data_IF_895778576156
#
_entry.id   IF_895778576156
#
_cell.length_a   1.000
_cell.length_b   1.000
_cell.length_c   1.000
_cell.angle_alpha   90.00
_cell.angle_beta   90.00
_cell.angle_gamma   90.00
#
_symmetry.space_group_name_H-M   'P 1'
#
loop_
_entity.id
_entity.type
_entity.pdbx_description
1 polymer ?
#
# COMPACT_ATOMS: atom_id res chain seq x y z
N UNK A 1 -28.35 6.25 3.95
CA UNK A 1 -27.12 7.27 4.71
C UNK A 1 -26.99 6.70 5.84
N UNK A 2 -27.52 5.53 6.76
CA UNK A 2 -27.85 4.80 7.85
C UNK A 2 -27.26 3.54 7.38
N UNK A 3 -27.28 3.07 6.57
CA UNK A 3 -26.92 2.03 6.13
C UNK A 3 -25.11 2.22 5.71
N UNK A 4 -24.91 3.02 5.13
CA UNK A 4 -23.39 3.24 5.47
C UNK A 4 -22.48 3.74 6.63
N UNK A 5 -23.34 4.18 7.32
CA UNK A 5 -23.06 4.39 9.07
C UNK A 5 -22.70 2.94 9.71
N UNK A 6 -23.99 2.24 9.50
CA UNK A 6 -23.63 0.34 9.99
C UNK A 6 -22.47 0.11 9.45
N UNK A 7 -22.23 0.05 8.27
CA UNK A 7 -20.86 -0.32 7.62
C UNK A 7 -20.02 -0.34 8.02
N UNK A 8 -19.90 1.19 8.46
CA UNK A 8 -18.40 1.90 8.95
C UNK A 8 -18.42 0.93 10.18
N UNK A 9 -19.26 1.24 11.23
CA UNK A 9 -19.02 1.11 12.44
C UNK A 9 -18.69 -0.44 12.90
N UNK A 10 -19.52 -1.18 11.93
CA UNK A 10 -19.37 -2.81 12.14
C UNK A 10 -17.93 -2.95 11.53
N UNK A 11 -17.34 -2.20 10.92
CA UNK A 11 -16.15 -2.41 9.85
C UNK A 11 -15.21 -2.16 11.26
N UNK A 12 -14.99 -0.98 11.79
CA UNK A 12 -14.36 -0.15 12.64
C UNK A 12 -14.31 -1.17 14.36
N UNK A 13 -15.94 -1.80 14.57
CA UNK A 13 -15.71 -2.75 15.64
C UNK A 13 -14.55 -4.02 15.51
N UNK A 14 -14.22 -4.82 13.95
CA UNK A 14 -13.83 -5.69 13.69
C UNK A 14 -12.00 -5.71 13.86
N UNK A 15 -11.24 -6.34 13.66
CA UNK A 15 -10.08 -6.74 13.68
C UNK A 15 -9.93 -5.31 12.53
N UNK A 16 -8.67 -4.51 12.44
CA UNK A 16 -7.53 -4.34 13.19
C UNK A 16 -7.68 -3.31 14.10
N UNK A 17 -9.05 -2.60 13.88
CA UNK A 17 -9.46 -1.67 14.49
C UNK A 17 -9.71 -1.70 15.66
N UNK A 18 -10.75 -2.50 16.19
CA UNK A 18 -11.41 -3.23 17.53
C UNK A 18 -11.93 -1.72 18.39
N UNK A 19 -12.36 -0.75 17.46
CA UNK A 19 -13.16 0.40 18.16
C UNK A 19 -14.20 0.54 19.35
N UNK A 20 -15.56 -0.45 18.96
CA UNK A 20 -16.34 -0.93 19.96
C UNK A 20 -17.43 0.29 20.03
N UNK A 21 -17.75 0.95 18.72
CA UNK A 21 -18.56 2.01 18.69
C UNK A 21 -19.74 1.41 18.48
N UNK A 22 -21.23 1.92 19.11
CA UNK A 22 -22.12 2.17 18.42
C UNK A 22 -23.00 3.29 17.37
N UNK A 23 -23.74 3.02 16.83
CA UNK A 23 -24.30 4.14 15.91
C UNK A 23 -24.48 5.41 16.38
N UNK A 24 -24.72 5.43 17.72
CA UNK A 24 -25.01 7.13 18.32
C UNK A 24 -23.74 7.30 18.63
N UNK A 25 -23.23 6.73 19.25
CA UNK A 25 -21.23 7.51 19.93
C UNK A 25 -21.18 7.53 18.59
N UNK A 26 -20.83 6.92 17.45
CA UNK A 26 -20.04 7.23 15.98
C UNK A 26 -20.77 8.29 15.71
N UNK A 27 -21.88 8.64 15.70
CA UNK A 27 -22.57 9.67 14.53
C UNK A 27 -22.60 11.14 15.87
N UNK A 28 -22.25 11.57 17.26
CA UNK A 28 -21.88 12.13 18.04
C UNK A 28 -20.54 12.29 18.02
N UNK A 29 -19.77 11.63 17.06
CA UNK A 29 -18.11 11.75 17.30
C UNK A 29 -17.90 13.10 16.59
N UNK A 30 -16.97 14.17 17.25
CA UNK A 30 -16.76 15.63 17.11
C UNK A 30 -15.58 15.22 15.69
N UNK A 31 -15.64 16.88 15.46
CA UNK A 31 -14.65 16.56 14.11
C UNK A 31 -13.15 15.80 14.03
N UNK A 32 -12.56 16.29 15.10
CA UNK A 32 -11.16 16.10 15.45
C UNK A 32 -11.28 14.38 15.53
N UNK A 33 -12.15 13.74 16.36
CA UNK A 33 -12.46 12.48 16.38
C UNK A 33 -12.45 11.52 15.47
N UNK A 34 -13.32 12.03 14.56
CA UNK A 34 -13.88 11.61 13.38
C UNK A 34 -12.40 11.66 12.23
N UNK A 35 -11.85 12.41 12.48
CA UNK A 35 -10.26 12.78 11.42
C UNK A 35 -9.27 11.93 12.27
N UNK A 36 -9.32 11.89 13.49
CA UNK A 36 -8.44 10.68 14.13
C UNK A 36 -8.78 9.04 13.45
N UNK A 37 -10.21 8.75 13.43
CA UNK A 37 -10.45 7.72 12.53
C UNK A 37 -10.36 7.04 11.85
N UNK A 38 -10.67 8.59 11.06
CA UNK A 38 -10.03 8.58 9.25
C UNK A 38 -8.29 7.97 9.09
N UNK A 39 -7.44 8.45 10.12
CA UNK A 39 -6.25 8.21 10.13
C UNK A 39 -5.88 7.15 10.60
N UNK A 40 -6.46 6.69 11.10
CA UNK A 40 -5.95 5.31 11.90
C UNK A 40 -6.60 4.40 10.78
N UNK A 41 -7.72 4.18 10.38
CA UNK A 41 -7.82 3.77 8.81
C UNK A 41 -6.92 3.80 7.65
N UNK A 42 -6.31 4.84 8.00
CA UNK A 42 -5.24 5.27 6.64
C UNK A 42 -3.92 4.94 7.01
N UNK A 43 -3.41 4.42 8.25
CA UNK A 43 -2.54 3.93 8.88
C UNK A 43 -2.37 2.35 8.80
N UNK A 44 -3.13 1.96 8.86
CA UNK A 44 -3.74 0.65 8.85
C UNK A 44 -3.38 0.40 7.03
N UNK A 45 -3.92 1.23 6.20
CA UNK A 45 -3.51 1.03 5.13
C UNK A 45 -1.96 1.28 4.37
N UNK A 46 -1.67 2.26 5.13
CA UNK A 46 0.01 2.58 4.80
C UNK A 46 0.67 2.99 6.27
N UNK A 47 1.38 2.45 7.04
CA UNK A 47 1.82 2.36 8.30
C UNK A 47 2.78 3.87 8.17
N UNK A 48 3.12 4.47 6.28
CA UNK A 48 3.80 6.06 6.94
C UNK A 48 2.60 7.46 7.41
N UNK A 49 1.31 7.03 7.35
CA UNK A 49 0.15 7.60 8.21
C UNK A 49 0.11 7.38 9.40
N UNK A 50 0.71 6.59 10.20
CA UNK A 50 0.54 6.63 11.78
C UNK A 50 1.36 7.89 12.03
N UNK A 51 0.67 9.13 12.38
CA UNK A 51 1.47 10.67 12.60
C UNK A 51 -0.35 10.98 13.14
N UNK A 52 0.19 11.78 14.68
CA UNK A 52 -0.42 12.04 15.47
C UNK A 52 -0.76 13.43 14.79
N UNK A 53 -2.32 13.88 14.35
CA UNK A 53 -2.87 14.53 13.91
C UNK A 53 -3.09 15.84 14.69
N UNK A 54 -2.62 15.42 16.10
CA UNK A 54 -2.90 16.96 17.02
C UNK A 54 -1.72 18.04 16.54
N UNK A 55 -0.44 16.92 16.07
CA UNK A 55 1.19 17.62 16.37
C UNK A 55 1.10 18.35 14.65
N UNK A 56 0.32 18.07 13.82
CA UNK A 56 0.15 18.98 12.46
C UNK A 56 -1.06 19.79 12.45
N UNK A 57 -0.45 20.79 11.33
CA UNK A 57 -1.47 21.67 11.02
C UNK A 57 -2.65 20.81 10.15
N UNK A 58 -4.29 21.27 10.60
CA UNK A 58 -4.96 20.69 9.78
C UNK A 58 -5.00 20.67 8.15
N UNK A 59 -4.46 21.86 7.68
CA UNK A 59 -3.92 21.62 6.21
C UNK A 59 -3.25 20.94 5.75
N UNK A 60 -1.58 20.07 6.34
CA UNK A 60 -0.52 19.48 6.64
C UNK A 60 -1.39 18.38 6.38
N UNK A 61 -2.01 18.01 7.42
CA UNK A 61 -2.73 16.60 7.86
C UNK A 61 -3.67 16.62 6.46
N UNK A 62 -4.34 17.28 5.96
CA UNK A 62 -5.80 17.03 5.08
C UNK A 62 -4.55 16.96 3.78
N UNK A 63 -3.72 18.03 3.38
CA UNK A 63 -3.28 17.66 2.66
C UNK A 63 -2.06 16.13 1.97
N UNK A 64 -1.58 15.42 3.20
CA UNK A 64 -1.18 14.23 3.56
C UNK A 64 -2.04 13.07 2.91
N UNK A 65 -3.29 13.57 3.46
CA UNK A 65 -5.03 12.26 3.55
C UNK A 65 -4.99 12.70 2.06
N UNK A 66 -5.39 13.66 1.34
CA UNK A 66 -5.34 14.01 -0.11
C UNK A 66 -4.40 13.21 -1.08
N UNK A 67 -3.27 13.00 -0.49
CA UNK A 67 -1.99 12.74 -1.45
C UNK A 67 -1.86 11.37 -1.15
N UNK A 68 -2.62 10.58 -0.27
CA UNK A 68 -2.62 9.22 -0.14
C UNK A 68 -3.60 8.32 -1.12
N UNK A 69 -5.35 9.46 -0.74
CA UNK A 69 -6.28 9.28 -1.20
C UNK A 69 -6.07 8.80 -2.47
N UNK A 70 -5.34 10.05 -3.58
CA UNK A 70 -5.17 9.90 -4.85
C UNK A 70 -3.79 9.05 -5.49
N UNK A 71 -3.19 8.12 -5.01
CA UNK A 71 -2.64 7.15 -5.00
C UNK A 71 -3.37 6.41 -5.02
N UNK A 72 -3.95 6.04 -3.83
CA UNK A 72 -5.50 4.92 -3.81
C UNK A 72 -6.45 4.88 -4.96
N UNK A 73 -6.76 6.23 -5.87
CA UNK A 73 -7.13 6.32 -6.75
C UNK A 73 -8.78 6.47 -6.24
N UNK A 74 -8.76 7.31 -4.92
CA UNK A 74 -10.56 6.93 -4.78
C UNK A 74 -10.59 8.64 -5.64
N UNK A 75 -11.87 8.68 -6.13
CA UNK A 75 -12.34 9.55 -6.34
C UNK A 75 -13.69 9.91 -5.39
N UNK A 76 -13.42 11.47 -5.28
CA UNK A 76 -15.20 11.85 -4.67
C UNK A 76 -16.34 11.59 -5.64
N UNK A 77 -17.40 11.41 -4.79
CA UNK A 77 -18.78 11.27 -4.68
C UNK A 77 -18.93 12.91 -5.40
N UNK A 78 -18.83 13.35 -6.43
CA UNK A 78 -19.24 14.74 -7.14
C UNK A 78 -18.61 15.13 -8.03
N UNK A 79 -18.50 16.07 -8.81
CA UNK A 79 -18.27 16.80 -9.80
C UNK A 79 -16.65 17.29 -9.86
N UNK A 80 -15.89 17.85 -10.63
CA UNK A 80 -14.49 18.15 -10.85
C UNK A 80 -14.66 19.62 -9.99
N UNK A 81 -15.79 20.34 -10.23
CA UNK A 81 -15.52 21.47 -9.30
C UNK A 81 -15.53 21.56 -7.57
N UNK A 82 -15.74 20.34 -6.77
CA UNK A 82 -15.97 20.04 -5.85
C UNK A 82 -14.77 19.53 -4.97
N UNK A 83 -13.22 19.75 -5.66
CA UNK A 83 -12.12 19.49 -5.06
C UNK A 83 -11.39 20.44 -3.89
N UNK A 84 -12.10 21.47 -3.79
CA UNK A 84 -11.64 22.41 -2.71
C UNK A 84 -12.47 22.49 -1.87
N UNK A 85 -14.02 22.14 -2.23
CA UNK A 85 -14.68 22.05 -0.97
C UNK A 85 -14.86 20.37 -0.15
N UNK A 86 -14.46 19.72 -1.20
CA UNK A 86 -13.54 18.07 -0.59
C UNK A 86 -12.58 18.27 0.04
N UNK A 87 -11.82 19.47 -0.11
CA UNK A 87 -9.98 19.30 1.02
C UNK A 87 -10.54 20.52 1.93
N UNK A 88 -11.72 21.55 2.14
CA UNK A 88 -11.91 22.24 2.83
C UNK A 88 -12.92 21.34 4.04
N UNK A 89 -13.27 20.29 3.51
CA UNK A 89 -14.33 19.40 4.46
C UNK A 89 -13.43 18.42 5.05
N UNK A 90 -12.04 17.80 4.85
CA UNK A 90 -11.41 17.28 4.71
C UNK A 90 -10.22 17.79 6.14
N UNK A 91 -10.16 19.39 5.95
CA UNK A 91 -9.69 20.15 6.82
C UNK A 91 -10.27 20.43 8.07
N UNK A 92 -11.55 20.70 8.09
CA UNK A 92 -12.94 20.97 9.14
C UNK A 92 -13.23 19.60 9.68
N UNK A 93 -12.82 17.92 9.00
CA UNK A 93 -13.75 17.18 9.36
C UNK A 93 -14.65 16.72 9.43
N UNK A 94 -14.99 17.05 8.35
CA UNK A 94 -16.82 17.37 8.00
C UNK A 94 -17.65 15.93 7.49
N UNK A 95 -18.56 15.64 8.47
CA UNK A 95 -19.27 13.88 8.45
C UNK A 95 -19.30 13.74 6.76
N UNK A 96 -19.97 14.55 5.83
CA UNK A 96 -20.48 14.52 4.54
C UNK A 96 -19.21 14.23 3.34
N UNK A 97 -17.98 14.20 4.23
CA UNK A 97 -17.14 13.92 3.76
C UNK A 97 -16.38 12.76 4.00
N UNK A 98 -16.49 12.44 5.17
CA UNK A 98 -15.62 11.85 5.96
C UNK A 98 -16.02 10.50 5.89
N UNK A 99 -17.50 10.43 5.84
CA UNK A 99 -18.32 9.06 6.00
C UNK A 99 -17.94 8.01 4.54
N UNK A 100 -18.33 8.71 3.28
CA UNK A 100 -17.74 8.17 1.84
C UNK A 100 -16.39 7.76 2.27
N UNK A 101 -15.51 8.50 2.26
CA UNK A 101 -14.49 8.19 2.47
C UNK A 101 -13.92 6.84 3.46
N UNK A 102 -14.43 6.99 4.14
CA UNK A 102 -14.28 5.85 5.09
C UNK A 102 -15.01 4.67 4.77
N UNK A 103 -16.78 4.75 4.35
CA UNK A 103 -16.88 3.67 3.50
C UNK A 103 -16.10 3.19 2.74
N UNK A 104 -15.78 3.74 1.74
CA UNK A 104 -14.97 3.21 0.52
C UNK A 104 -13.93 2.46 1.08
N UNK A 105 -12.64 2.86 2.01
CA UNK A 105 -11.69 2.30 2.37
C UNK A 105 -11.77 1.33 3.00
N UNK A 106 -13.04 1.07 3.76
CA UNK A 106 -13.22 -0.41 4.68
C UNK A 106 -13.61 -1.42 3.85
N UNK A 107 -14.42 -0.52 2.80
CA UNK A 107 -15.06 -2.55 1.56
C UNK A 107 -13.82 -2.57 0.92
N UNK A 108 -12.29 -2.21 0.84
CA UNK A 108 -11.65 -2.70 -0.08
C UNK A 108 -10.16 -2.61 0.92
N UNK A 109 -10.08 -3.03 2.13
CA UNK A 109 -9.04 -2.54 2.87
C UNK A 109 -7.88 -3.82 2.37
N UNK A 110 -7.66 -4.72 2.10
CA UNK A 110 -7.09 -5.88 1.51
C UNK A 110 -6.13 -5.11 0.04
N UNK A 111 -7.17 -4.82 -1.00
CA UNK A 111 -6.81 -4.40 -2.33
C UNK A 111 -6.01 -3.00 -2.25
N UNK A 112 -6.85 -2.21 -0.98
CA UNK A 112 -6.16 -0.84 -0.64
C UNK A 112 -4.85 -0.87 -0.54
N UNK A 113 -4.32 -1.69 0.87
CA UNK A 113 -3.25 -2.27 1.51
C UNK A 113 -2.11 -2.47 0.55
N UNK A 114 -2.62 -3.79 -0.86
CA UNK A 114 -1.46 -3.93 -1.89
C UNK A 114 -0.89 -2.94 -2.78
N UNK A 115 -2.38 -1.97 -2.93
CA UNK A 115 -2.13 -0.69 -3.82
C UNK A 115 -1.48 0.35 -3.22
N UNK A 116 -1.36 0.63 -1.83
CA UNK A 116 -0.40 1.52 -1.14
C UNK A 116 0.75 0.68 -0.94
N UNK A 117 1.62 -0.49 -0.85
CA UNK A 117 2.97 -1.03 -0.58
C UNK A 117 3.29 -0.83 -2.09
N UNK A 118 2.28 -1.44 -3.19
CA UNK A 118 2.84 -1.32 -4.78
C UNK A 118 3.59 0.13 -4.81
N UNK A 119 2.37 1.02 -4.75
CA UNK A 119 2.73 2.48 -4.75
C UNK A 119 4.02 3.11 -4.40
N UNK A 120 4.88 2.45 -2.80
CA UNK A 120 5.63 2.83 -3.02
C UNK A 120 7.10 2.95 -3.61
N UNK A 121 6.72 1.84 -4.71
CA UNK A 121 7.78 1.00 -6.18
C UNK A 121 7.28 1.70 -6.88
N UNK A 122 5.96 1.97 -7.36
CA UNK A 122 5.52 2.55 -8.58
C UNK A 122 5.49 3.60 -8.62
N UNK A 123 4.84 4.33 -7.90
CA UNK A 123 5.14 6.64 -8.30
C UNK A 123 6.42 6.66 -8.38
N UNK A 124 6.30 7.35 -9.55
CA UNK A 124 7.49 8.44 -9.95
C UNK A 124 8.26 8.82 -8.74
N UNK A 125 9.21 8.36 -8.76
CA UNK A 125 10.33 9.95 -7.62
C UNK A 125 10.31 10.96 -8.31
N UNK A 126 9.67 12.13 -8.02
CA UNK A 126 9.79 13.35 -8.24
C UNK A 126 11.43 13.59 -7.35
N UNK A 127 11.87 13.75 -9.08
CA UNK A 127 13.75 14.34 -8.73
C UNK A 127 13.35 15.54 -8.71
N UNK A 128 14.02 16.41 -7.63
CA UNK A 128 14.07 17.87 -7.71
C UNK A 128 14.79 18.73 -8.48
N UNK A 129 14.49 20.11 -9.40
CA UNK A 129 14.24 20.30 -10.27
C UNK A 129 15.97 20.98 -10.01
N UNK A 130 16.66 20.61 -9.03
CA UNK A 130 18.50 21.19 -8.80
C UNK A 130 19.13 20.03 -9.92
N UNK A 131 18.73 19.01 -9.32
CA UNK A 131 19.37 17.42 -10.03
C UNK A 131 19.07 17.33 -11.76
N UNK A 132 18.04 18.12 -12.12
CA UNK A 132 17.74 18.20 -13.76
C UNK A 132 17.83 19.03 -14.18
N UNK A 133 18.77 19.93 -13.72
CA UNK A 133 20.13 20.95 -14.71
C UNK A 133 20.89 20.21 -15.23
N UNK A 134 21.24 19.38 -14.74
CA UNK A 134 22.37 18.43 -15.42
C UNK A 134 21.59 17.67 -16.66
N UNK A 135 21.40 17.90 -17.46
CA UNK A 135 21.12 17.44 -19.08
C UNK A 135 21.14 15.97 -19.03
N UNK A 136 22.51 15.25 -18.61
CA UNK A 136 22.89 14.04 -18.81
C UNK A 136 22.45 13.07 -17.15
N UNK A 137 21.87 13.98 -16.76
CA UNK A 137 21.10 13.35 -15.80
C UNK A 137 19.34 13.38 -15.74
N UNK A 138 18.80 14.38 -16.46
CA UNK A 138 17.87 14.41 -17.08
C UNK A 138 17.16 13.82 -17.87
N UNK A 139 18.13 13.39 -18.71
CA UNK A 139 17.75 12.58 -19.89
C UNK A 139 18.34 11.19 -19.65
N UNK A 140 19.18 10.47 -18.68
CA UNK A 140 19.18 9.06 -18.02
C UNK A 140 18.37 8.81 -16.94
N UNK A 141 17.54 9.80 -16.49
CA UNK A 141 16.10 9.59 -15.26
C UNK A 141 14.77 9.34 -16.36
N UNK A 142 14.70 10.37 -17.47
CA UNK A 142 13.60 10.04 -18.07
C UNK A 142 13.51 8.96 -18.82
N UNK A 143 14.93 8.39 -19.21
CA UNK A 143 14.99 7.37 -20.48
C UNK A 143 14.76 5.61 -19.48
N UNK A 144 15.05 5.81 -18.04
CA UNK A 144 15.13 4.69 -16.92
C UNK A 144 13.98 5.00 -16.75
N UNK A 145 13.06 5.57 -16.25
CA UNK A 145 11.54 5.95 -16.15
C UNK A 145 10.73 5.34 -17.25
N UNK A 146 11.32 5.47 -18.60
CA UNK A 146 9.96 5.27 -19.95
C UNK A 146 10.47 3.96 -19.94
N UNK A 147 11.74 2.79 -19.54
CA UNK A 147 12.06 1.34 -20.11
C UNK A 147 11.52 0.99 -18.76
N UNK A 148 11.31 1.56 -17.41
CA UNK A 148 10.63 1.10 -16.48
C UNK A 148 8.91 0.58 -16.81
N UNK A 149 8.17 1.44 -17.39
CA UNK A 149 7.37 1.64 -17.37
C UNK A 149 6.98 0.35 -18.63
N UNK A 150 7.66 0.58 -19.58
CA UNK A 150 7.18 -0.49 -20.93
C UNK A 150 7.28 -1.93 -20.35
N UNK A 151 8.66 -2.41 -19.63
CA UNK A 151 8.63 -3.47 -19.01
C UNK A 151 7.46 -4.06 -17.93
N UNK A 152 7.05 -3.16 -17.09
CA UNK A 152 6.10 -3.44 -16.23
C UNK A 152 4.87 -3.50 -17.03
N UNK A 153 4.71 -2.81 -18.01
CA UNK A 153 3.52 -2.71 -19.06
C UNK A 153 3.91 -4.20 -19.96
N UNK A 154 4.93 -4.77 -20.48
CA UNK A 154 5.06 -5.97 -20.58
C UNK A 154 5.12 -7.32 -19.93
N UNK A 155 5.18 -7.11 -18.67
CA UNK A 155 4.75 -7.98 -17.65
C UNK A 155 3.27 -7.90 -17.53
N UNK A 156 2.47 -7.18 -17.47
CA UNK A 156 1.33 -7.02 -16.94
C UNK A 156 0.52 -7.77 -17.97
N UNK A 157 0.73 -7.58 -19.50
CA UNK A 157 0.58 -8.22 -20.88
C UNK A 157 0.83 -9.79 -20.61
N UNK A 158 1.86 -9.90 -20.05
CA UNK A 158 2.53 -11.75 -19.85
C UNK A 158 1.39 -12.44 -18.78
N UNK A 159 1.52 -11.86 -17.87
CA UNK A 159 0.63 -11.97 -16.83
C UNK A 159 -0.36 -12.09 -16.73
N UNK A 160 -1.57 -11.59 -18.05
CA UNK A 160 -2.90 -11.57 -18.63
C UNK A 160 -3.55 -12.58 -18.93
N UNK A 161 -2.23 -12.88 -20.24
CA UNK A 161 -2.16 -13.77 -21.29
C UNK A 161 -2.29 -15.32 -20.57
N UNK A 162 -1.23 -15.22 -19.31
CA UNK A 162 -0.77 -16.47 -18.38
C UNK A 162 -2.81 -16.98 -18.31
N UNK A 163 -2.88 -16.28 -17.22
CA UNK A 163 -4.06 -16.19 -15.95
C UNK A 163 -5.16 -16.98 -17.35
N UNK A 164 -5.36 -15.98 -18.63
CA UNK A 164 -6.58 -16.49 -19.29
C UNK A 164 -6.22 -17.93 -19.60
N UNK A 165 -5.39 -18.32 -19.93
CA UNK A 165 -4.55 -19.68 -20.03
C UNK A 165 -5.12 -20.84 -19.05
N UNK A 166 -4.68 -20.15 -17.90
CA UNK A 166 -4.51 -20.90 -16.79
C UNK A 166 -6.34 -21.35 -16.63
N UNK A 167 -6.97 -20.42 -16.70
CA UNK A 167 -8.64 -20.31 -16.46
C UNK A 167 -9.16 -21.12 -17.14
N UNK A 168 -9.20 -21.42 -18.69
CA UNK A 168 -9.71 -22.48 -19.36
C UNK A 168 -9.21 -24.51 -18.70
N UNK A 169 -8.10 -23.96 -17.51
CA UNK A 169 -8.10 -25.80 -17.02
C UNK A 169 -9.08 -25.89 -15.42
N UNK A 170 -9.78 -27.23 -15.87
CA UNK A 170 -10.20 -27.70 -14.86
C UNK A 170 -9.67 -27.46 -13.39
N UNK A 171 -9.96 -27.21 -12.19
CA UNK A 171 -9.79 -26.80 -11.06
C UNK A 171 -8.38 -26.40 -11.07
N UNK A 172 -8.39 -24.93 -11.89
CA UNK A 172 -7.14 -24.11 -11.63
C UNK A 172 -6.83 -23.78 -10.83
N UNK A 173 -7.83 -22.99 -9.45
CA UNK A 173 -7.48 -22.92 -8.29
C UNK A 173 -6.66 -23.61 -7.57
N UNK A 174 -7.45 -25.04 -7.14
CA UNK A 174 -6.41 -25.96 -6.50
C UNK A 174 -5.09 -25.99 -7.20
N UNK A 175 -4.78 -26.27 -8.39
CA UNK A 175 -3.77 -26.64 -9.12
C UNK A 175 -2.87 -25.16 -8.95
N UNK A 176 -3.42 -23.91 -8.85
CA UNK A 176 -2.25 -23.05 -8.51
C UNK A 176 -2.03 -22.60 -7.10
N UNK A 177 -3.15 -23.39 -6.23
CA UNK A 177 -2.60 -23.30 -4.80
C UNK A 177 -1.63 -24.12 -4.38
N UNK A 178 -1.64 -25.17 -5.03
CA UNK A 178 -0.31 -26.22 -4.99
C UNK A 178 0.85 -25.70 -5.38
N UNK A 179 1.00 -25.18 -7.02
CA UNK A 179 2.49 -24.81 -7.68
C UNK A 179 2.65 -23.93 -6.61
N UNK A 180 1.83 -22.69 -6.19
CA UNK A 180 2.47 -21.98 -5.20
C UNK A 180 3.24 -22.23 -4.06
N UNK A 181 2.92 -23.43 -3.46
CA UNK A 181 2.99 -23.81 -2.50
C UNK A 181 4.26 -25.01 -2.63
N UNK A 182 4.67 -25.63 -3.73
CA UNK A 182 5.86 -26.20 -4.18
C UNK A 182 7.17 -25.32 -4.90
N UNK A 183 6.61 -23.78 -5.78
CA UNK A 183 7.16 -22.98 -5.27
C UNK A 183 8.03 -22.48 -4.05
N UNK A 184 7.59 -22.34 -3.06
CA UNK A 184 7.80 -21.39 -2.25
C UNK A 184 9.06 -22.84 -0.90
N UNK A 185 8.54 -23.59 -1.25
CA UNK A 185 9.30 -24.57 -0.49
C UNK A 185 10.73 -25.13 -1.59
N UNK A 186 10.63 -25.11 -2.79
CA UNK A 186 11.76 -25.05 -3.79
C UNK A 186 12.54 -23.59 -3.65
N UNK A 187 11.78 -22.43 -3.30
CA UNK A 187 12.68 -21.23 -2.84
C UNK A 187 13.62 -21.47 -1.54
N UNK A 188 12.71 -22.13 -0.66
CA UNK A 188 13.55 -22.30 0.50
C UNK A 188 14.48 -23.83 0.67
N UNK A 189 13.97 -24.56 0.35
CA UNK A 189 14.93 -25.74 -0.33
C UNK A 189 16.85 -24.83 -0.78
N UNK A 190 16.52 -24.14 -1.82
CA UNK A 190 17.54 -23.22 -2.31
C UNK A 190 18.38 -22.27 -1.46
N UNK A 191 17.77 -21.62 -0.81
CA UNK A 191 18.06 -20.55 0.29
C UNK A 191 19.11 -21.81 1.61
N UNK A 192 18.47 -23.19 1.68
CA UNK A 192 19.17 -23.63 2.62
C UNK A 192 20.25 -24.38 2.40
N UNK A 193 20.35 -24.67 0.79
CA UNK A 193 21.84 -25.13 -0.15
C UNK A 193 22.52 -24.11 0.07
N UNK A 194 22.60 -22.85 -0.27
CA UNK A 194 23.09 -21.39 -0.43
C UNK A 194 23.81 -22.13 1.09
N UNK A 195 23.12 -21.89 2.32
CA UNK A 195 23.56 -21.02 3.62
C UNK A 195 24.31 -22.65 4.12
N UNK A 196 24.06 -23.83 3.83
CA UNK A 196 24.87 -24.67 4.23
C UNK A 196 26.52 -24.87 3.55
N UNK A 197 26.40 -24.46 2.02
CA UNK A 197 27.56 -24.37 1.19
C UNK A 197 28.17 -23.52 1.85
N UNK A 198 27.76 -21.93 2.02
CA UNK A 198 28.39 -20.88 3.20
C UNK A 198 28.74 -21.34 4.57
N UNK A 199 28.02 -21.94 5.31
CA UNK A 199 29.08 -22.73 6.69
C UNK A 199 30.02 -23.51 5.97
N UNK A 200 30.12 -24.25 5.27
CA UNK A 200 31.13 -25.08 4.78
C UNK A 200 32.31 -24.56 4.25
N UNK A 201 31.95 -23.51 3.43
CA UNK A 201 33.36 -22.65 3.30
C UNK A 201 33.92 -22.12 4.33
N UNK A 202 32.82 -21.19 5.38
CA UNK A 202 33.51 -20.87 6.23
C UNK A 202 34.63 -21.64 7.68
N UNK A 203 33.77 -22.69 7.62
CA UNK A 203 34.80 -23.67 8.49
C UNK A 203 35.90 -24.37 7.94
N UNK A 204 35.96 -24.06 6.05
CA UNK A 204 37.23 -24.50 5.34
C UNK A 204 38.28 -23.47 5.59
N UNK A 205 37.71 -22.20 5.96
CA UNK A 205 38.43 -20.86 5.81
C UNK A 205 39.08 -21.07 7.51
N UNK A 206 38.09 -21.37 8.39
CA UNK A 206 38.37 -20.90 9.61
C UNK A 206 39.68 -22.31 9.77
N UNK A 207 39.59 -23.37 9.51
CA UNK A 207 40.76 -24.59 9.49
C UNK A 207 41.76 -24.62 8.97
N UNK A 208 41.96 -23.35 7.95
CA UNK A 208 43.19 -23.15 7.13
C UNK A 208 43.74 -22.80 7.56
N UNK A 209 43.01 -21.19 8.57
CA UNK A 209 43.71 -20.30 9.70
C UNK A 209 44.12 -20.68 10.66
N UNK A 210 43.95 -21.86 11.37
CA UNK A 210 43.99 -22.46 12.46
C UNK A 210 45.19 -23.72 12.02
N UNK A 211 45.39 -24.36 11.16
CA UNK A 211 46.99 -25.33 10.59
C UNK A 211 47.80 -24.29 10.57
N UNK A 212 47.53 -23.00 10.05
CA UNK A 212 48.75 -22.18 9.83
C UNK A 212 49.61 -21.48 11.03
N UNK A 213 49.22 -21.40 11.90
CA UNK A 213 49.80 -21.08 13.56
C UNK A 213 50.46 -22.31 14.54
N UNK A 214 50.39 -23.95 14.19
CA UNK A 214 51.20 -24.50 14.24
C UNK A 214 52.51 -25.21 13.81
#
# INVERSE_FOLDING_TARGET
>A
MSDQIKFIVDSLNKEPFKKNYNLITFDSLGPMQLLQVLNDVLAEIDPKQDVDIREEMPEQTAKRMLNLLGILKYKPPGNATDMSTFRQGLVIGSKPVIYPVLHWLLQKSNELKKRAYLARFLIKLEVPSEFLQDETVADTNKQDISAMEEEKDQLMKRVERLKKRVETVQNHQRMLKIARQLRVEKEREEFLAQQKQEQKNQVSTESLYSGSQK
#
